data_IF_404883028392
#
_entry.id   IF_404883028392
#
_cell.length_a   1.000
_cell.length_b   1.000
_cell.length_c   1.000
_cell.angle_alpha   90.00
_cell.angle_beta   90.00
_cell.angle_gamma   90.00
#
_symmetry.space_group_name_H-M   'P 1'
#
loop_
_entity.id
_entity.type
_entity.pdbx_description
1 polymer ?
#
# COMPACT_ATOMS: atom_id res chain seq x y z
N UNK A 1 3.72 1.66 16.61
CA UNK A 1 5.56 1.79 15.30
C UNK A 1 4.66 1.03 14.37
N UNK A 2 4.62 1.81 13.36
CA UNK A 2 4.26 0.95 11.96
C UNK A 2 5.50 0.46 11.46
N UNK A 3 5.20 -0.37 10.82
CA UNK A 3 6.50 -1.66 10.41
C UNK A 3 5.77 -2.71 8.92
N UNK A 4 6.07 -2.12 7.85
CA UNK A 4 6.00 -2.43 6.85
C UNK A 4 6.57 -3.89 6.33
N UNK A 5 6.28 -4.79 6.09
CA UNK A 5 6.42 -6.07 5.51
C UNK A 5 7.04 -6.35 4.32
N UNK A 6 7.06 -7.70 3.81
CA UNK A 6 6.70 -7.88 2.26
C UNK A 6 5.45 -8.34 2.24
N UNK A 7 4.61 -8.70 3.14
CA UNK A 7 3.67 -9.42 2.94
C UNK A 7 2.78 -8.82 4.32
N UNK A 8 2.08 -7.10 4.33
CA UNK A 8 1.25 -7.14 5.07
C UNK A 8 -0.33 -7.21 4.68
N UNK A 9 -0.66 -8.46 6.42
CA UNK A 9 -2.29 -8.41 5.77
C UNK A 9 -3.00 -8.02 7.52
N UNK A 10 -4.11 -7.70 7.33
CA UNK A 10 -4.72 -6.90 8.11
C UNK A 10 -6.01 -6.91 7.97
N UNK A 11 -6.92 -7.50 9.04
CA UNK A 11 -8.38 -8.11 9.19
C UNK A 11 -9.03 -6.39 8.69
N UNK A 12 -9.87 -6.64 8.11
CA UNK A 12 -10.96 -5.59 7.40
C UNK A 12 -11.86 -5.54 8.62
N UNK A 13 -12.78 -4.43 8.85
CA UNK A 13 -13.76 -3.80 10.08
C UNK A 13 -14.73 -3.46 9.01
N UNK A 14 -14.38 -2.62 7.95
CA UNK A 14 -15.36 -2.51 7.35
C UNK A 14 -15.58 -2.57 5.69
N UNK A 15 -15.63 -3.66 5.63
CA UNK A 15 -15.43 -3.86 4.29
C UNK A 15 -16.57 -3.72 3.50
N UNK A 16 -17.55 -2.70 3.95
CA UNK A 16 -18.45 -2.65 3.06
C UNK A 16 -17.76 -1.01 2.63
N UNK A 17 -16.55 -0.55 2.63
CA UNK A 17 -15.72 0.93 1.69
C UNK A 17 -15.19 0.61 0.89
N UNK A 18 -15.13 -0.83 0.62
CA UNK A 18 -14.19 -1.74 -0.57
C UNK A 18 -15.28 -1.77 -2.11
N UNK A 19 -15.49 -0.89 -2.95
CA UNK A 19 -16.32 -1.18 -3.89
C UNK A 19 -15.16 -0.68 -5.02
N UNK A 20 -15.56 -1.43 -6.45
CA UNK A 20 -15.26 -1.20 -7.52
C UNK A 20 -15.46 -0.07 -8.17
N UNK A 21 -14.79 0.91 -8.73
CA UNK A 21 -15.07 2.56 -8.95
C UNK A 21 -15.29 3.59 -7.92
N UNK A 22 -15.73 3.54 -6.74
CA UNK A 22 -15.60 4.08 -5.55
C UNK A 22 -13.92 4.94 -5.08
N UNK A 23 -14.39 5.48 -4.38
CA UNK A 23 -13.07 6.39 -3.72
C UNK A 23 -12.90 5.81 -2.46
N UNK A 24 -12.22 5.08 -1.45
CA UNK A 24 -11.95 5.24 -0.20
C UNK A 24 -11.38 6.22 0.49
N UNK A 25 -12.03 6.98 1.79
CA UNK A 25 -11.67 7.85 2.20
C UNK A 25 -11.50 9.42 1.24
N UNK A 26 -12.27 8.94 0.15
CA UNK A 26 -12.32 10.35 -0.29
C UNK A 26 -11.11 10.40 -1.47
N UNK A 27 -9.89 9.93 -1.24
CA UNK A 27 -8.49 9.87 -1.24
C UNK A 27 -8.37 8.54 -2.44
N UNK A 28 -8.28 7.57 -2.53
CA UNK A 28 -8.03 6.51 -3.17
C UNK A 28 -9.13 5.38 -4.01
N UNK A 29 -8.82 5.63 -4.97
CA UNK A 29 -9.94 5.06 -6.10
C UNK A 29 -9.36 3.53 -6.27
N UNK A 30 -10.96 3.18 -5.91
CA UNK A 30 -10.74 1.36 -5.86
C UNK A 30 -11.25 1.00 -7.08
N UNK A 31 -10.52 0.17 -7.46
CA UNK A 31 -10.97 -0.96 -9.13
C UNK A 31 -10.31 -2.31 -8.66
N UNK A 32 -11.69 -2.74 -9.69
CA UNK A 32 -11.76 -4.70 -9.00
C UNK A 32 -10.95 -4.96 -10.16
N UNK A 33 -10.26 -6.25 -9.50
CA UNK A 33 -8.72 -6.95 -10.00
C UNK A 33 -9.05 -8.34 -11.28
N UNK A 34 -9.57 -8.10 -12.01
CA UNK A 34 -10.26 -9.31 -12.31
C UNK A 34 -8.98 -10.26 -12.85
N UNK A 35 -7.83 -10.16 -12.81
CA UNK A 35 -6.45 -11.21 -13.45
C UNK A 35 -6.12 -11.87 -11.61
N UNK A 36 -6.74 -11.30 -10.85
CA UNK A 36 -6.45 -12.14 -9.26
C UNK A 36 -7.34 -12.94 -8.97
N UNK A 37 -7.61 -14.09 -8.78
CA UNK A 37 -8.43 -15.10 -7.83
C UNK A 37 -8.10 -15.04 -6.59
N UNK A 38 -8.81 -15.02 -5.28
CA UNK A 38 -10.35 -14.53 -5.27
C UNK A 38 -10.16 -13.13 -6.05
N UNK A 39 -10.99 -12.19 -6.75
CA UNK A 39 -10.35 -10.81 -7.07
C UNK A 39 -10.77 -10.44 -6.50
N UNK A 40 -10.05 -9.30 -6.04
CA UNK A 40 -9.78 -8.36 -5.06
C UNK A 40 -10.12 -7.12 -5.42
N UNK A 41 -10.48 -6.11 -4.43
CA UNK A 41 -10.70 -4.59 -4.86
C UNK A 41 -9.37 -3.84 -4.48
N UNK A 42 -8.82 -3.19 -5.26
CA UNK A 42 -7.21 -2.46 -5.21
C UNK A 42 -7.43 -1.21 -5.37
N UNK A 43 -6.27 -1.02 -4.75
CA UNK A 43 -5.39 0.43 -4.57
C UNK A 43 -4.08 0.69 -5.22
N UNK A 44 -3.88 1.44 -6.47
CA UNK A 44 -2.13 1.11 -6.29
C UNK A 44 -2.25 2.64 -6.61
N UNK A 45 -0.15 2.84 -6.25
CA UNK A 45 -0.06 4.08 -6.38
C UNK A 45 1.54 3.94 -6.53
N UNK A 46 2.08 4.59 -7.82
CA UNK A 46 3.62 4.75 -8.52
C UNK A 46 4.28 5.90 -7.76
N UNK A 47 5.33 5.75 -7.54
CA UNK A 47 6.30 7.24 -7.31
C UNK A 47 7.46 6.90 -7.97
N UNK A 48 7.47 8.22 -8.44
CA UNK A 48 8.58 8.39 -9.44
C UNK A 48 7.92 9.24 -10.81
N UNK A 49 8.84 9.64 -11.54
CA UNK A 49 9.03 10.40 -12.80
C UNK A 49 8.11 9.44 -13.78
N UNK A 50 7.84 10.40 -14.83
CA UNK A 50 7.57 9.61 -16.20
C UNK A 50 8.56 8.09 -16.56
N UNK A 51 9.58 9.08 -16.27
CA UNK A 51 10.67 8.16 -17.26
C UNK A 51 11.15 7.06 -15.75
N UNK A 52 10.92 7.33 -14.83
CA UNK A 52 10.35 5.68 -13.81
C UNK A 52 9.58 5.22 -13.92
N UNK A 53 8.62 4.93 -14.49
CA UNK A 53 7.69 4.16 -14.55
C UNK A 53 7.72 3.74 -15.95
N UNK A 54 8.31 4.31 -17.35
CA UNK A 54 8.47 4.00 -18.51
C UNK A 54 9.47 2.80 -18.51
N UNK A 55 10.44 2.87 -17.44
CA UNK A 55 11.97 2.29 -17.55
C UNK A 55 11.91 1.36 -16.25
N UNK A 56 10.73 0.74 -15.57
CA UNK A 56 10.08 0.29 -14.34
C UNK A 56 10.98 0.91 -13.28
N UNK A 57 11.49 1.46 -12.88
CA UNK A 57 12.11 2.24 -12.09
C UNK A 57 11.05 2.53 -11.02
N UNK A 58 10.24 3.28 -11.23
CA UNK A 58 9.70 3.22 -9.88
C UNK A 58 8.96 2.53 -8.67
N UNK A 59 8.73 3.23 -7.86
CA UNK A 59 8.54 2.97 -6.27
C UNK A 59 6.75 2.64 -6.89
N UNK A 60 5.86 1.52 -5.95
CA UNK A 60 4.69 1.21 -5.91
C UNK A 60 4.16 1.11 -4.40
N UNK A 61 3.25 1.36 -3.88
CA UNK A 61 2.38 1.24 -2.49
C UNK A 61 1.24 0.32 -3.79
N UNK A 62 1.19 -0.97 -2.83
CA UNK A 62 -0.28 -1.48 -3.84
C UNK A 62 -0.82 -2.48 -2.35
N UNK A 63 -2.37 -1.99 -2.60
CA UNK A 63 -3.72 -2.44 -1.67
C UNK A 63 -4.64 -3.16 -2.27
N UNK A 64 -4.72 -4.29 -1.42
CA UNK A 64 -6.04 -5.72 -1.96
C UNK A 64 -6.43 -5.75 -1.24
N UNK A 65 -7.58 -5.64 -1.27
CA UNK A 65 -8.62 -6.51 -0.36
C UNK A 65 -9.44 -7.97 -0.66
N UNK A 66 -9.43 -8.85 -0.10
CA UNK A 66 -9.80 -10.28 -0.65
C UNK A 66 -11.06 -10.54 0.06
N UNK A 67 -12.65 -10.07 -1.01
CA UNK A 67 -13.47 -9.92 0.07
C UNK A 67 -14.02 -11.18 0.48
N UNK A 68 -13.77 -12.29 -0.07
CA UNK A 68 -14.03 -13.81 0.70
C UNK A 68 -13.18 -14.03 1.94
N UNK A 69 -11.64 -13.75 1.89
CA UNK A 69 -11.23 -13.65 3.22
C UNK A 69 -11.44 -12.90 4.47
N UNK A 70 -11.98 -11.65 3.97
CA UNK A 70 -12.46 -10.55 4.51
C UNK A 70 -10.99 -9.44 5.20
N UNK A 71 -9.85 -9.77 4.42
CA UNK A 71 -8.44 -9.13 4.88
C UNK A 71 -7.72 -8.15 3.50
N UNK A 72 -6.99 -7.06 3.75
CA UNK A 72 -6.30 -6.28 3.00
C UNK A 72 -5.25 -7.02 3.30
N UNK A 73 -4.36 -6.80 1.77
CA UNK A 73 -3.24 -7.59 1.69
C UNK A 73 -2.23 -5.76 1.40
N UNK A 74 -1.43 -5.24 1.47
CA UNK A 74 -0.56 -4.44 1.32
C UNK A 74 0.70 -4.58 1.23
N UNK A 75 1.43 -4.20 0.18
CA UNK A 75 2.90 -4.46 0.05
C UNK A 75 3.45 -3.16 -0.98
N UNK A 76 4.43 -2.53 -0.66
CA UNK A 76 5.40 -1.87 -1.10
C UNK A 76 6.65 -2.68 -1.76
N UNK A 77 6.96 -2.11 -3.18
CA UNK A 77 7.64 -2.48 -4.33
C UNK A 77 8.31 -1.93 -4.53
N UNK A 78 9.82 -1.72 -5.40
CA UNK A 78 10.55 -0.83 -6.11
C UNK A 78 10.87 -1.47 -7.22
N UNK A 79 11.46 -0.84 -8.60
CA UNK A 79 11.64 -1.28 -9.77
C UNK A 79 10.51 -1.66 -9.88
N UNK A 80 9.61 -0.93 -10.45
CA UNK A 80 8.15 -1.47 -11.38
C UNK A 80 7.11 -2.15 -10.84
N UNK A 81 7.47 -3.32 -9.60
CA UNK A 81 6.89 -4.01 -8.60
C UNK A 81 7.83 -5.57 -8.91
N UNK A 82 9.13 -5.23 -8.70
CA UNK A 82 9.47 -6.48 -8.88
C UNK A 82 10.06 -7.18 -7.55
N UNK A 83 10.46 -6.05 -6.57
CA UNK A 83 11.17 -5.74 -5.45
C UNK A 83 10.40 -5.64 -4.32
N UNK A 84 9.90 -6.87 -3.20
CA UNK A 84 9.58 -6.33 -2.24
C UNK A 84 10.25 -5.79 -1.23
N UNK A 85 9.70 -4.49 -0.89
CA UNK A 85 10.45 -3.87 0.56
C UNK A 85 10.26 -3.41 1.60
N UNK A 86 10.96 -3.73 2.87
CA UNK A 86 10.72 -3.78 4.27
C UNK A 86 11.37 -2.46 4.60
N UNK A 87 10.17 -2.02 5.14
CA UNK A 87 10.77 -0.36 6.42
C UNK A 87 9.66 -0.11 7.61
N UNK A 88 10.19 0.82 8.42
CA UNK A 88 9.30 1.08 9.80
C UNK A 88 9.46 2.50 9.67
N UNK A 89 8.35 3.16 10.39
CA UNK A 89 8.18 4.69 10.87
C UNK A 89 9.88 5.19 10.68
N UNK A 90 10.69 4.41 11.81
CA UNK A 90 12.33 4.98 12.30
C UNK A 90 13.70 4.79 11.15
N UNK A 91 12.58 4.14 10.26
CA UNK A 91 13.82 4.37 9.19
C UNK A 91 13.90 5.44 8.09
N UNK A 92 12.64 6.50 8.27
CA UNK A 92 12.56 7.76 7.69
C UNK A 92 13.41 8.95 8.09
N UNK A 93 13.93 8.52 9.44
CA UNK A 93 14.89 9.25 10.07
C UNK A 93 16.34 9.08 10.15
N UNK A 94 16.25 7.96 9.71
CA UNK A 94 17.72 7.03 9.71
C UNK A 94 19.04 7.95 9.39
N UNK A 95 19.93 8.42 9.66
CA UNK A 95 21.06 9.13 8.62
C UNK A 95 22.19 7.58 7.97
N UNK A 96 21.92 6.61 8.52
CA UNK A 96 22.43 5.61 8.26
C UNK A 96 21.87 4.81 6.73
N UNK A 97 20.96 5.44 6.81
CA UNK A 97 20.03 4.61 5.36
C UNK A 97 20.26 5.93 4.05
N UNK A 98 20.85 5.40 3.05
CA UNK A 98 20.44 6.77 1.80
C UNK A 98 19.32 5.76 0.97
N UNK A 99 18.48 6.61 1.43
CA UNK A 99 16.96 6.65 0.04
C UNK A 99 16.91 7.73 -0.66
N UNK A 100 16.37 6.69 -1.88
CA UNK A 100 16.09 7.85 -2.87
C UNK A 100 14.85 8.48 -2.48
N UNK A 101 14.56 9.66 -3.25
CA UNK A 101 13.29 10.11 -3.04
C UNK A 101 12.19 9.98 -2.92
N UNK A 102 12.11 8.59 -3.86
CA UNK A 102 11.12 7.23 -4.76
C UNK A 102 10.80 6.44 -3.41
N UNK A 103 11.62 6.06 -2.67
CA UNK A 103 11.84 5.48 -1.29
C UNK A 103 10.93 6.25 -0.23
N UNK A 104 11.70 7.33 -0.07
CA UNK A 104 10.70 8.74 0.80
C UNK A 104 9.21 8.53 0.87
N UNK A 105 8.99 9.22 -0.44
CA UNK A 105 7.31 9.18 -0.62
C UNK A 105 7.28 8.27 -0.72
N UNK A 106 7.64 6.92 -1.35
CA UNK A 106 6.79 5.74 -1.43
C UNK A 106 6.28 5.29 0.50
N UNK A 107 7.51 5.44 1.08
CA UNK A 107 7.12 4.52 2.49
C UNK A 107 6.54 5.74 3.69
N UNK A 108 6.72 7.17 3.45
CA UNK A 108 5.40 8.43 3.78
C UNK A 108 4.25 8.09 3.71
N UNK A 109 4.10 7.91 2.38
CA UNK A 109 2.59 7.25 1.71
C UNK A 109 2.22 6.39 2.33
N UNK A 110 2.85 5.26 2.42
CA UNK A 110 2.10 4.03 3.07
C UNK A 110 1.78 3.44 4.41
N UNK A 111 3.08 4.41 4.91
CA UNK A 111 3.13 4.79 6.61
C UNK A 111 1.50 5.76 6.99
N UNK A 112 1.31 6.67 6.34
CA UNK A 112 -0.10 7.72 6.10
C UNK A 112 -1.47 6.95 5.99
N UNK A 113 -1.50 6.22 4.74
CA UNK A 113 -2.60 4.97 4.60
C UNK A 113 -2.77 4.23 5.62
N UNK A 114 -1.73 3.31 6.20
CA UNK A 114 -1.73 2.72 7.04
C UNK A 114 -2.83 3.52 8.18
N UNK A 115 -2.08 4.39 8.59
CA UNK A 115 -2.59 4.93 10.11
C UNK A 115 -4.05 5.51 9.37
N UNK A 116 -4.25 6.07 8.26
CA UNK A 116 -5.68 6.83 7.67
C UNK A 116 -6.72 5.63 8.00
N UNK A 117 -6.35 4.38 7.90
CA UNK A 117 -7.43 3.13 7.49
C UNK A 117 -7.86 2.66 8.96
N UNK A 118 -6.24 2.81 10.23
CA UNK A 118 -6.44 2.51 11.16
C UNK A 118 -7.45 3.64 12.27
N UNK A 119 -7.25 4.44 11.89
CA UNK A 119 -7.71 5.78 12.44
C UNK A 119 -9.04 5.90 12.36
N UNK A 120 -9.37 5.72 11.39
CA UNK A 120 -10.92 5.30 10.74
C UNK A 120 -11.74 4.02 11.27
N UNK A 121 -11.06 2.95 11.78
CA UNK A 121 -11.55 1.87 11.83
C UNK A 121 -11.86 1.16 10.71
N UNK A 122 -10.91 1.39 10.03
CA UNK A 122 -11.28 -0.04 8.63
C UNK A 122 -10.69 -1.02 8.91
N UNK A 123 -9.50 -1.25 9.52
CA UNK A 123 -8.57 -2.20 9.49
C UNK A 123 -8.46 -2.23 11.25
N UNK A 124 -8.10 -3.93 11.28
CA UNK A 124 -7.26 -3.88 12.79
C UNK A 124 -5.79 -4.15 12.29
N UNK A 125 -4.52 -3.45 13.00
CA UNK A 125 -3.34 -3.05 13.20
C UNK A 125 -2.75 -4.36 14.34
N UNK A 126 -2.51 -5.77 14.25
CA UNK A 126 -2.20 -6.24 15.13
C UNK A 126 -0.82 -5.71 16.14
N UNK A 127 -1.05 -5.43 17.57
CA UNK A 127 -0.49 -4.63 18.68
C UNK A 127 1.18 -5.15 18.24
#
# INVERSE_FOLDING_TARGET
MIKVTRENKYKVLKPELFKDGEVLLDKYPLWINMNMHPHHICFVKDFGDKDDITYGTSNTTWLGFNPEANELKLHCTSYGGMCGFIFSEEDLTRKDLSLSKNDIECMEFTINLIKELKDNGIIEVAK
#
